data_IF_906218544379
#
_entry.id   IF_906218544379
#
_cell.length_a   1.000
_cell.length_b   1.000
_cell.length_c   1.000
_cell.angle_alpha   90.00
_cell.angle_beta   90.00
_cell.angle_gamma   90.00
#
_symmetry.space_group_name_H-M   'P 1'
#
loop_
_entity.id
_entity.type
_entity.pdbx_description
1 polymer ?
#
# COMPACT_ATOMS: atom_id res chain seq x y z
N UNK A 1 -15.67 31.93 -43.52
CA UNK A 1 -14.52 32.13 -43.43
C UNK A 1 -13.53 30.86 -43.15
N UNK A 2 -13.02 30.80 -44.65
CA UNK A 2 -12.17 29.45 -44.81
C UNK A 2 -10.95 29.58 -43.58
N UNK A 3 -10.94 28.47 -42.86
CA UNK A 3 -9.42 28.66 -42.14
C UNK A 3 -8.48 28.28 -42.71
N UNK A 4 -7.53 28.50 -42.82
CA UNK A 4 -6.48 28.02 -43.60
C UNK A 4 -6.00 26.89 -43.09
N UNK A 5 -5.83 26.13 -44.54
CA UNK A 5 -5.44 24.54 -44.40
C UNK A 5 -4.23 24.48 -43.14
N UNK A 6 -3.34 25.20 -43.41
CA UNK A 6 -2.00 25.14 -42.28
C UNK A 6 -2.31 24.76 -41.01
N UNK A 7 -3.17 26.09 -40.59
CA UNK A 7 -3.60 26.51 -38.99
C UNK A 7 -4.37 25.24 -38.74
N UNK A 8 -4.90 24.51 -39.18
CA UNK A 8 -5.87 23.92 -38.91
C UNK A 8 -5.12 22.49 -38.40
N UNK A 9 -3.91 21.91 -39.72
CA UNK A 9 -3.31 20.74 -39.59
C UNK A 9 -2.24 21.26 -38.40
N UNK A 10 -1.66 21.94 -37.94
CA UNK A 10 -1.29 22.93 -36.76
C UNK A 10 -1.65 22.48 -35.43
N UNK A 11 -2.93 22.65 -35.53
CA UNK A 11 -3.75 23.03 -34.50
C UNK A 11 -4.38 21.05 -33.78
N UNK A 12 -4.37 20.46 -35.10
CA UNK A 12 -4.71 19.00 -34.98
C UNK A 12 -3.52 18.45 -34.24
N UNK A 13 -1.86 18.01 -34.91
CA UNK A 13 -0.76 18.31 -34.37
C UNK A 13 -0.44 18.29 -32.58
N UNK A 14 -0.65 19.57 -32.29
CA UNK A 14 -0.70 20.13 -31.13
C UNK A 14 -1.57 19.54 -29.72
N UNK A 15 -2.47 19.14 -30.46
CA UNK A 15 -4.00 18.62 -29.99
C UNK A 15 -3.28 16.97 -30.01
N UNK A 16 -2.94 16.48 -30.58
CA UNK A 16 -2.27 15.28 -30.24
C UNK A 16 -0.97 14.96 -29.44
N UNK A 17 -0.08 15.97 -29.26
CA UNK A 17 0.72 15.73 -28.31
C UNK A 17 0.41 16.07 -26.75
N UNK A 18 -0.53 17.23 -26.65
CA UNK A 18 -1.36 17.18 -25.66
C UNK A 18 -2.24 16.33 -25.24
N UNK A 19 -2.62 15.43 -25.93
CA UNK A 19 -3.27 14.14 -25.28
C UNK A 19 -2.74 12.90 -25.05
N UNK A 20 -0.96 13.19 -25.57
CA UNK A 20 -0.10 11.80 -25.67
C UNK A 20 0.55 12.48 -24.05
N UNK A 21 0.43 13.58 -23.65
CA UNK A 21 1.19 14.64 -22.44
C UNK A 21 0.41 14.30 -20.93
N UNK A 22 -0.91 14.07 -21.49
CA UNK A 22 -2.36 14.05 -20.76
C UNK A 22 -2.31 15.25 -20.01
N UNK A 23 -2.03 16.27 -20.82
CA UNK A 23 -2.32 17.74 -20.65
C UNK A 23 -3.84 18.52 -21.59
N UNK A 24 -4.64 18.05 -21.67
CA UNK A 24 -6.05 18.80 -21.62
C UNK A 24 -6.35 20.20 -21.29
N UNK A 25 -6.52 20.34 -22.31
CA UNK A 25 -7.28 21.93 -22.84
C UNK A 25 -9.05 21.75 -22.68
N UNK A 26 -9.02 20.72 -23.37
CA UNK A 26 -10.70 20.74 -23.38
C UNK A 26 -11.18 20.03 -21.98
N UNK A 27 -12.45 20.76 -21.42
CA UNK A 27 -13.35 20.93 -20.05
C UNK A 27 -13.99 18.96 -19.99
N UNK A 28 -14.59 18.98 -21.19
CA UNK A 28 -14.74 17.34 -21.51
C UNK A 28 -14.03 16.00 -21.29
N UNK A 29 -12.58 16.61 -21.46
CA UNK A 29 -11.55 15.47 -21.88
C UNK A 29 -10.64 15.59 -20.33
N UNK A 30 -10.43 16.86 -19.97
CA UNK A 30 -10.10 17.01 -18.27
C UNK A 30 -11.41 15.92 -17.42
N UNK A 31 -12.48 16.01 -17.41
CA UNK A 31 -13.25 14.84 -16.84
C UNK A 31 -12.89 13.84 -16.58
N UNK A 32 -12.37 13.27 -17.75
CA UNK A 32 -12.16 11.62 -17.78
C UNK A 32 -10.90 11.17 -16.71
N UNK A 33 -11.03 10.21 -16.28
CA UNK A 33 -9.88 9.46 -15.99
C UNK A 33 -8.46 9.27 -16.59
N UNK A 34 -9.07 8.81 -17.73
CA UNK A 34 -8.26 8.55 -18.96
C UNK A 34 -8.87 8.49 -20.68
N UNK A 35 -7.86 9.54 -21.13
CA UNK A 35 -8.45 9.89 -22.36
C UNK A 35 -7.28 8.96 -23.50
N UNK A 36 -8.26 8.00 -24.40
CA UNK A 36 -7.72 7.16 -25.68
C UNK A 36 -7.60 8.07 -26.28
N UNK A 37 -6.61 8.35 -27.34
CA UNK A 37 -6.13 8.54 -28.57
C UNK A 37 -6.86 8.47 -29.96
N UNK A 38 -7.99 9.29 -29.98
CA UNK A 38 -9.13 8.65 -30.86
C UNK A 38 -9.57 9.81 -31.88
N UNK A 39 -10.06 9.52 -33.29
CA UNK A 39 -10.41 11.07 -33.92
C UNK A 39 -11.49 12.23 -33.67
N UNK A 40 -11.92 11.33 -32.47
CA UNK A 40 -13.35 12.72 -31.54
C UNK A 40 -12.42 12.72 -30.66
N UNK A 41 -11.53 12.86 -29.79
CA UNK A 41 -11.06 13.29 -28.69
C UNK A 41 -10.22 14.60 -29.62
N UNK A 42 -9.31 14.34 -30.67
CA UNK A 42 -8.45 14.91 -31.38
C UNK A 42 -9.03 16.10 -31.73
N UNK A 43 -10.23 15.76 -32.30
CA UNK A 43 -11.31 17.14 -32.40
C UNK A 43 -11.47 17.57 -31.90
N UNK A 44 -12.14 17.10 -30.70
CA UNK A 44 -12.38 18.03 -29.71
C UNK A 44 -11.19 18.92 -28.51
N UNK A 45 -10.22 18.19 -28.89
CA UNK A 45 -8.52 18.97 -27.72
C UNK A 45 -8.69 20.13 -29.19
N UNK A 46 -8.47 19.87 -30.26
CA UNK A 46 -8.22 20.90 -31.26
C UNK A 46 -9.32 21.85 -31.54
N UNK A 47 -10.28 22.19 -30.98
CA UNK A 47 -11.51 22.82 -30.98
C UNK A 47 -12.17 22.74 -32.18
N UNK A 48 -11.93 21.68 -33.30
CA UNK A 48 -12.18 21.81 -34.63
C UNK A 48 -14.04 20.86 -34.89
N UNK A 49 -14.29 21.47 -35.73
CA UNK A 49 -15.91 20.66 -35.74
C UNK A 49 -15.75 19.16 -36.20
N UNK A 50 -16.64 18.78 -36.00
CA UNK A 50 -16.89 16.99 -36.62
C UNK A 50 -16.26 16.94 -37.32
N UNK A 51 -15.64 15.65 -38.03
CA UNK A 51 -14.97 15.49 -39.50
C UNK A 51 -13.63 16.44 -39.90
N UNK A 52 -13.35 17.17 -39.05
CA UNK A 52 -11.89 18.20 -39.43
C UNK A 52 -10.87 17.54 -40.41
N UNK A 53 -10.79 15.80 -39.51
CA UNK A 53 -9.67 15.17 -39.73
C UNK A 53 -10.00 14.56 -40.89
N UNK A 54 -11.49 14.25 -42.22
CA UNK A 54 -11.05 14.06 -43.17
C UNK A 54 -10.81 14.29 -44.17
N UNK A 55 -9.94 15.69 -44.20
CA UNK A 55 -9.04 16.44 -45.11
C UNK A 55 -8.01 16.35 -44.53
N UNK A 56 -7.44 15.41 -43.63
CA UNK A 56 -5.69 15.66 -43.85
C UNK A 56 -5.85 13.75 -43.04
N UNK A 57 -5.30 13.17 -44.13
CA UNK A 57 -4.89 11.72 -44.35
C UNK A 57 -4.03 11.01 -43.57
N UNK A 58 -2.57 12.19 -43.59
CA UNK A 58 -1.63 11.97 -42.59
C UNK A 58 -1.69 11.91 -40.90
N UNK A 59 -2.73 12.88 -40.69
CA UNK A 59 -2.88 13.02 -39.56
C UNK A 59 -3.65 11.50 -38.41
N UNK A 60 -4.57 10.83 -39.69
CA UNK A 60 -5.27 9.65 -39.22
C UNK A 60 -4.45 8.74 -39.08
N UNK A 61 -3.47 8.42 -40.22
CA UNK A 61 -2.37 7.50 -39.94
C UNK A 61 -1.73 7.42 -38.81
N UNK A 62 -1.24 8.92 -37.93
CA UNK A 62 -0.51 8.73 -36.80
C UNK A 62 -1.67 8.32 -35.62
N UNK A 63 -2.99 8.93 -35.77
CA UNK A 63 -3.99 8.06 -34.73
C UNK A 63 -4.37 7.17 -35.20
N UNK A 64 -4.07 6.76 -36.01
CA UNK A 64 -4.16 4.32 -36.08
C UNK A 64 -3.21 3.92 -35.92
N UNK A 65 -1.98 4.35 -35.70
CA UNK A 65 -0.42 3.63 -35.89
C UNK A 65 -0.49 3.94 -34.39
N UNK A 66 -0.94 5.02 -33.44
CA UNK A 66 -0.81 4.91 -31.99
C UNK A 66 -2.38 4.40 -31.61
N UNK A 67 -3.22 3.69 -32.10
CA UNK A 67 -3.98 3.07 -31.23
C UNK A 67 -3.70 1.38 -31.00
N UNK A 68 -3.70 1.00 -29.61
CA UNK A 68 -3.06 0.01 -29.26
C UNK A 68 -3.83 -1.09 -29.43
N UNK A 69 -4.36 -1.35 -30.91
CA UNK A 69 -5.42 -2.61 -30.81
C UNK A 69 -4.50 -3.43 -32.26
N UNK A 70 -3.21 -2.90 -33.08
CA UNK A 70 -2.99 -3.12 -34.14
C UNK A 70 -1.60 -4.16 -33.77
N UNK A 71 -1.34 -5.09 -32.85
CA UNK A 71 -0.14 -6.16 -32.98
C UNK A 71 0.45 -6.33 -31.60
N UNK A 72 0.35 -5.52 -30.87
CA UNK A 72 1.35 -5.60 -29.84
C UNK A 72 0.45 -6.56 -28.31
N UNK A 73 -0.97 -6.66 -28.64
CA UNK A 73 -1.74 -6.66 -27.22
C UNK A 73 -2.22 -8.77 -26.63
N UNK A 74 -1.38 -9.58 -27.72
CA UNK A 74 -1.90 -10.83 -27.22
C UNK A 74 -0.33 -11.76 -26.11
N UNK A 75 0.59 -11.43 -26.70
CA UNK A 75 1.70 -12.22 -25.88
C UNK A 75 1.87 -11.30 -24.31
N UNK A 76 1.41 -9.89 -24.37
CA UNK A 76 1.12 -9.29 -23.22
C UNK A 76 0.91 -9.18 -22.37
N UNK A 77 -0.33 -9.81 -22.86
CA UNK A 77 -1.86 -9.82 -22.00
C UNK A 77 -1.36 -11.16 -21.69
N UNK A 78 -1.07 -12.39 -22.24
CA UNK A 78 -0.82 -13.59 -21.25
C UNK A 78 0.66 -13.61 -20.52
N UNK A 79 1.59 -12.86 -20.80
CA UNK A 79 2.87 -12.41 -19.56
C UNK A 79 2.21 -12.21 -18.09
N UNK A 80 1.58 -11.00 -18.66
CA UNK A 80 0.87 -10.28 -17.59
C UNK A 80 -0.18 -11.49 -16.33
N UNK A 81 -0.82 -12.04 -17.32
CA UNK A 81 -1.75 -12.94 -16.67
C UNK A 81 -0.80 -14.36 -15.91
N UNK A 82 0.43 -14.84 -16.34
CA UNK A 82 1.22 -15.79 -15.77
C UNK A 82 1.63 -15.13 -14.37
N UNK A 83 2.15 -13.63 -14.69
CA UNK A 83 2.82 -13.22 -13.40
C UNK A 83 1.63 -12.59 -12.50
N UNK A 84 0.30 -12.26 -12.90
CA UNK A 84 -0.60 -12.13 -11.65
C UNK A 84 -0.91 -13.64 -11.29
N UNK A 85 -1.29 -15.08 -12.02
CA UNK A 85 -1.10 -16.43 -11.55
C UNK A 85 -0.30 -16.15 -9.96
N UNK A 86 1.36 -16.05 -10.41
CA UNK A 86 2.58 -16.28 -9.93
C UNK A 86 2.18 -15.19 -8.51
N UNK A 87 1.71 -14.25 -8.90
CA UNK A 87 1.38 -13.23 -7.34
C UNK A 87 0.61 -13.66 -6.51
N UNK A 88 -0.85 -14.63 -7.15
CA UNK A 88 -1.92 -14.93 -6.59
C UNK A 88 -1.17 -16.63 -5.64
N UNK A 89 -0.63 -16.97 -6.41
CA UNK A 89 -0.39 -18.80 -5.18
C UNK A 89 0.75 -17.95 -4.46
N UNK A 90 1.86 -16.94 -5.06
CA UNK A 90 2.53 -16.92 -3.60
C UNK A 90 2.07 -15.84 -2.53
N UNK A 91 0.96 -14.96 -2.65
CA UNK A 91 -0.14 -14.79 -1.65
C UNK A 91 -0.78 -15.67 -0.65
N UNK A 92 -1.55 -16.64 -1.26
CA UNK A 92 -1.99 -17.87 -0.65
C UNK A 92 -0.96 -18.29 0.33
N UNK A 93 0.52 -18.65 -0.57
CA UNK A 93 1.70 -19.46 0.61
C UNK A 93 1.62 -18.05 1.85
N UNK A 94 1.98 -17.34 1.88
CA UNK A 94 2.38 -16.08 2.80
C UNK A 94 1.21 -16.02 3.91
N UNK A 95 -0.24 -16.09 3.20
CA UNK A 95 -1.10 -16.09 4.06
C UNK A 95 -1.12 -17.06 4.72
N UNK A 96 -1.22 -18.45 4.64
CA UNK A 96 -0.58 -19.91 5.17
C UNK A 96 -0.18 -19.59 6.48
N UNK A 97 1.03 -19.24 5.83
CA UNK A 97 2.61 -19.37 6.73
C UNK A 97 2.18 -18.14 7.66
N UNK A 98 1.95 -17.20 7.96
CA UNK A 98 1.36 -15.74 8.34
C UNK A 98 0.37 -16.55 9.38
N UNK A 99 -0.68 -16.95 9.40
CA UNK A 99 -1.79 -17.92 10.08
C UNK A 99 -0.84 -18.72 11.05
N UNK A 100 -0.23 -19.92 10.56
CA UNK A 100 1.09 -20.80 11.38
C UNK A 100 1.49 -19.64 12.53
N UNK A 101 2.66 -18.96 11.78
CA UNK A 101 3.16 -18.03 12.97
C UNK A 101 2.51 -17.24 13.90
N UNK A 102 1.50 -16.81 13.78
CA UNK A 102 0.47 -16.56 14.50
C UNK A 102 -0.01 -17.16 16.00
N UNK A 103 -0.45 -18.50 15.51
CA UNK A 103 -0.58 -19.82 16.35
C UNK A 103 0.32 -19.97 17.50
N UNK A 104 1.72 -20.20 16.58
CA UNK A 104 2.60 -20.30 17.34
C UNK A 104 2.92 -19.22 17.82
N UNK A 105 2.86 -17.96 17.87
CA UNK A 105 2.84 -16.74 19.06
C UNK A 105 2.26 -17.16 19.77
N UNK A 106 1.03 -17.16 19.61
CA UNK A 106 -0.06 -16.93 20.99
C UNK A 106 0.21 -18.51 21.45
N UNK A 107 0.39 -19.53 21.44
CA UNK A 107 0.57 -20.79 21.69
C UNK A 107 2.42 -20.52 23.06
N UNK A 108 3.02 -19.69 22.37
CA UNK A 108 4.55 -19.50 23.00
C UNK A 108 3.79 -18.32 24.30
N UNK A 109 3.11 -17.48 23.54
CA UNK A 109 2.83 -16.55 25.28
C UNK A 109 1.61 -17.18 26.35
N UNK A 110 1.19 -18.14 26.03
CA UNK A 110 0.64 -18.95 26.77
C UNK A 110 1.44 -19.77 27.62
N UNK A 111 2.11 -20.57 27.36
CA UNK A 111 3.39 -21.12 27.85
C UNK A 111 4.30 -20.22 28.33
N UNK A 112 4.67 -18.96 28.00
CA UNK A 112 5.35 -18.06 29.02
C UNK A 112 4.69 -18.19 30.28
N UNK A 113 3.41 -17.13 30.16
CA UNK A 113 2.06 -17.04 30.99
C UNK A 113 2.20 -18.31 32.22
N UNK A 114 2.34 -19.29 32.11
CA UNK A 114 2.07 -20.55 32.25
C UNK A 114 3.38 -20.72 33.53
N UNK A 115 4.31 -20.49 32.83
CA UNK A 115 6.08 -21.05 33.09
C UNK A 115 6.19 -19.61 34.11
N UNK A 116 5.50 -18.54 33.89
CA UNK A 116 5.73 -17.44 34.65
C UNK A 116 4.94 -17.42 36.11
N UNK A 117 3.73 -17.81 36.21
CA UNK A 117 2.86 -18.27 37.43
C UNK A 117 2.88 -19.00 38.07
N UNK A 118 3.85 -20.42 37.40
CA UNK A 118 4.47 -21.22 38.67
C UNK A 118 5.82 -20.87 38.85
N UNK A 119 6.55 -19.92 38.29
CA UNK A 119 8.10 -19.76 38.87
C UNK A 119 7.82 -18.61 39.95
N UNK A 120 6.68 -17.55 39.45
CA UNK A 120 6.22 -16.67 40.61
C UNK A 120 5.30 -17.48 42.13
N UNK A 121 4.45 -18.56 41.85
CA UNK A 121 4.03 -19.17 42.91
C UNK A 121 5.53 -19.97 43.85
N UNK A 122 6.16 -20.51 42.82
CA UNK A 122 7.30 -21.11 43.63
C UNK A 122 8.33 -20.30 44.35
N UNK A 123 8.97 -18.92 44.00
CA UNK A 123 9.63 -17.92 44.46
C UNK A 123 8.32 -17.52 45.83
N UNK A 124 7.16 -17.06 45.54
CA UNK A 124 6.85 -16.78 46.57
C UNK A 124 6.54 -18.05 47.87
N UNK A 125 6.36 -19.47 47.76
CA UNK A 125 6.43 -20.09 48.74
C UNK A 125 7.57 -20.50 49.28
N UNK A 126 9.08 -20.29 48.26
CA UNK A 126 10.33 -20.12 49.28
C UNK A 126 10.59 -18.69 50.12
N UNK A 127 9.96 -17.46 49.70
CA UNK A 127 9.94 -16.29 50.49
C UNK A 127 9.43 -16.34 51.22
N UNK A 128 8.18 -17.25 51.81
CA UNK A 128 7.07 -17.51 52.98
C UNK A 128 8.09 -18.75 53.80
N UNK A 129 8.97 -19.70 53.74
CA UNK A 129 9.68 -20.13 54.05
C UNK A 129 10.76 -19.34 54.81
N UNK A 130 11.25 -18.74 54.57
CA UNK A 130 12.50 -17.90 55.61
C UNK A 130 11.25 -16.97 56.90
N UNK A 131 11.74 -17.33 58.11
CA UNK A 131 11.36 -16.47 59.42
C UNK A 131 10.92 -14.70 58.54
N UNK A 132 9.76 -14.44 58.81
CA UNK A 132 9.08 -13.30 59.05
C UNK A 132 10.33 -12.02 59.47
N UNK A 133 11.05 -11.83 60.58
CA UNK A 133 11.97 -10.98 61.25
C UNK A 133 13.33 -10.86 60.18
N UNK A 134 13.63 -11.86 59.41
CA UNK A 134 14.71 -12.10 58.81
C UNK A 134 14.28 -11.22 57.32
N UNK A 135 13.09 -11.54 56.46
CA UNK A 135 12.76 -10.88 55.19
C UNK A 135 12.26 -9.29 55.62
N UNK A 136 11.73 -9.27 56.91
CA UNK A 136 11.86 -7.35 57.02
C UNK A 136 13.04 -6.65 57.00
N UNK A 137 14.07 -7.41 57.69
CA UNK A 137 15.77 -6.91 57.38
C UNK A 137 15.96 -6.76 56.02
N UNK A 138 15.81 -7.74 55.33
CA UNK A 138 16.73 -7.91 54.26
C UNK A 138 15.19 -7.06 53.17
N UNK A 139 14.00 -6.60 53.16
CA UNK A 139 13.46 -5.55 52.73
C UNK A 139 13.90 -4.16 52.95
N UNK A 140 14.21 -4.11 54.38
CA UNK A 140 14.46 -2.50 54.50
C UNK A 140 15.88 -2.19 53.85
N UNK A 141 16.51 -3.33 53.64
CA UNK A 141 17.88 -3.47 52.93
C UNK A 141 17.93 -2.84 51.63
N UNK A 142 17.00 -3.10 50.57
CA UNK A 142 16.21 -3.58 49.67
C UNK A 142 16.45 -2.05 48.56
N UNK A 143 17.80 -1.40 48.19
CA UNK A 143 17.28 -0.17 47.50
C UNK A 143 16.61 -0.25 46.57
N UNK A 144 15.44 1.08 46.16
CA UNK A 144 14.36 1.06 45.44
C UNK A 144 15.09 1.34 44.35
N UNK A 145 16.12 2.29 43.85
CA UNK A 145 17.11 2.56 42.92
C UNK A 145 16.87 1.43 41.94
N UNK A 146 17.19 0.18 42.37
CA UNK A 146 17.07 -1.30 41.60
C UNK A 146 15.94 -1.58 41.09
N UNK A 147 14.66 -1.09 41.62
CA UNK A 147 13.36 -1.53 40.87
C UNK A 147 12.95 -0.97 39.29
N UNK A 148 13.21 -1.44 38.31
CA UNK A 148 12.32 -0.78 37.51
C UNK A 148 10.91 -1.14 37.21
N UNK A 149 9.82 -0.45 37.00
CA UNK A 149 8.54 -0.55 36.64
C UNK A 149 7.80 -0.35 37.90
N UNK A 150 6.27 0.10 37.60
CA UNK A 150 4.95 -0.23 38.87
C UNK A 150 5.17 -0.78 39.75
N UNK A 151 6.30 -1.50 40.24
CA UNK A 151 6.70 -2.80 41.49
C UNK A 151 6.58 -1.39 42.62
N UNK A 152 5.89 -0.73 43.46
CA UNK A 152 5.87 -0.42 44.80
C UNK A 152 5.88 -1.42 45.89
N UNK A 153 6.88 -0.94 46.94
CA UNK A 153 7.11 -1.60 48.02
C UNK A 153 6.20 -1.37 49.05
N UNK A 154 4.98 -2.50 49.39
CA UNK A 154 4.24 -2.27 49.82
C UNK A 154 4.13 -1.80 51.27
N UNK A 155 5.06 -1.97 51.70
CA UNK A 155 5.67 -1.34 53.39
C UNK A 155 6.28 0.17 53.09
N UNK A 156 6.28 0.76 51.92
CA UNK A 156 6.41 2.53 52.02
C UNK A 156 5.13 2.97 52.86
N UNK A 157 4.26 2.66 52.88
CA UNK A 157 3.06 3.05 53.62
C UNK A 157 2.69 2.90 54.91
N UNK A 158 3.79 2.17 55.60
CA UNK A 158 3.84 1.88 56.65
C UNK A 158 5.33 2.72 57.69
N UNK A 159 5.85 3.58 56.81
CA UNK A 159 6.68 4.69 57.45
C UNK A 159 6.17 6.06 57.95
N UNK A 160 5.48 5.86 57.85
CA UNK A 160 4.26 6.95 58.87
C UNK A 160 4.24 7.24 60.57
#
# INVERSE_FOLDING_TARGET
MARNKDASRKALLDAISRIKEQTYTHKDLRKKAVVKLNKSNVEKEAGLSVGALRHHPDIVKVIEGASPNNNNSADDVASLTEKVNKLEASNRKLKAESTCSKKDAEQAKKTLEEYQSKYHQTVTALFFKIPIDEREELIKLLDNSSLSGDVTNINEYRRK
#
